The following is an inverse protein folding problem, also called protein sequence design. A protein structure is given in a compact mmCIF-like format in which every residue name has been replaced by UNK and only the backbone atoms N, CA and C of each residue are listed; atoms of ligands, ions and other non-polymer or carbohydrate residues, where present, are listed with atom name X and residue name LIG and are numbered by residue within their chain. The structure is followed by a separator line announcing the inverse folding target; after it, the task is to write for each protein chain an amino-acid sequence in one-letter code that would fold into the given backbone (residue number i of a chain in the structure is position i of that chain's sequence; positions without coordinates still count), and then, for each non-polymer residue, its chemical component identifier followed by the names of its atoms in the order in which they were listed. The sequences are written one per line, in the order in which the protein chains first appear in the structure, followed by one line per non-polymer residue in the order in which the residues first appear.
data_IF_983665491137
#
_entry.id   IF_983665491137
#
_cell.length_a   1.000
_cell.length_b   1.000
_cell.length_c   1.000
_cell.angle_alpha   90.00
_cell.angle_beta   90.00
_cell.angle_gamma   90.00
#
_symmetry.space_group_name_H-M   'P 1'
#
loop_
_entity.id
_entity.type
_entity.pdbx_description
1 polymer ?
2 non-polymer ?
3 non-polymer ?
4 water ?
#
# COMPACT_ATOMS: atom_id res chain seq x y z
N UNK A 17 9.87 20.47 7.67
CA UNK A 17 9.23 20.19 6.37
C UNK A 17 8.01 21.08 6.14
N UNK A 18 7.62 21.22 4.87
CA UNK A 18 6.34 21.81 4.51
C UNK A 18 5.21 20.89 4.97
N UNK A 19 4.16 21.49 5.56
CA UNK A 19 2.96 20.74 5.96
C UNK A 19 2.24 20.04 4.80
N UNK A 20 2.42 20.48 3.53
CA UNK A 20 1.79 19.83 2.37
C UNK A 20 2.71 18.85 1.64
N UNK A 21 3.92 18.58 2.19
CA UNK A 21 4.81 17.57 1.59
C UNK A 21 4.12 16.22 1.62
N UNK A 22 4.35 15.42 0.57
CA UNK A 22 4.05 13.99 0.60
C UNK A 22 5.38 13.26 0.54
N UNK A 23 5.66 12.49 1.56
CA UNK A 23 6.91 11.74 1.64
C UNK A 23 7.05 10.74 0.48
N UNK A 24 8.30 10.40 0.19
CA UNK A 24 8.66 9.45 -0.85
C UNK A 24 7.94 8.14 -0.64
N UNK A 25 7.43 7.57 -1.72
CA UNK A 25 6.64 6.35 -1.69
C UNK A 25 7.49 5.12 -1.99
N UNK A 26 6.85 3.96 -1.86
CA UNK A 26 7.50 2.74 -2.31
C UNK A 26 7.59 2.69 -3.82
N UNK A 27 8.56 1.94 -4.32
CA UNK A 27 8.86 1.90 -5.75
C UNK A 27 8.14 0.80 -6.48
N UNK A 28 7.64 -0.21 -5.78
CA UNK A 28 6.89 -1.31 -6.38
C UNK A 28 5.65 -1.55 -5.53
N UNK A 29 4.67 -2.19 -6.15
CA UNK A 29 3.53 -2.79 -5.47
C UNK A 29 3.76 -4.29 -5.46
N UNK A 30 3.41 -4.94 -4.36
CA UNK A 30 3.61 -6.37 -4.23
C UNK A 30 2.29 -7.04 -3.92
N UNK A 31 2.17 -8.28 -4.35
CA UNK A 31 1.02 -9.11 -3.99
C UNK A 31 1.50 -10.53 -3.82
N UNK A 32 0.73 -11.31 -3.08
CA UNK A 32 0.91 -12.75 -2.98
C UNK A 32 -0.05 -13.38 -3.99
N UNK A 33 0.49 -14.26 -4.83
CA UNK A 33 -0.32 -15.10 -5.70
C UNK A 33 -1.18 -16.07 -4.87
N UNK A 34 -2.03 -16.85 -5.56
CA UNK A 34 -2.89 -17.79 -4.85
C UNK A 34 -2.08 -18.83 -4.10
N UNK A 35 -0.90 -19.19 -4.60
CA UNK A 35 -0.01 -20.10 -3.92
C UNK A 35 0.99 -19.41 -3.01
N UNK A 36 0.82 -18.11 -2.77
CA UNK A 36 1.58 -17.25 -1.90
C UNK A 36 2.96 -16.84 -2.45
N UNK A 37 3.29 -17.17 -3.69
CA UNK A 37 4.48 -16.59 -4.30
C UNK A 37 4.32 -15.08 -4.41
N UNK A 38 5.39 -14.36 -4.09
CA UNK A 38 5.40 -12.92 -4.22
C UNK A 38 5.60 -12.51 -5.66
N UNK A 39 4.91 -11.45 -6.03
CA UNK A 39 5.08 -10.88 -7.35
C UNK A 39 5.08 -9.37 -7.23
N UNK A 40 6.03 -8.72 -7.89
CA UNK A 40 6.22 -7.27 -7.75
C UNK A 40 5.95 -6.61 -9.08
N UNK A 41 5.46 -5.38 -9.00
CA UNK A 41 5.05 -4.57 -10.13
C UNK A 41 5.66 -3.18 -10.00
N UNK A 42 6.37 -2.74 -11.05
CA UNK A 42 7.02 -1.46 -11.05
C UNK A 42 7.01 -0.86 -12.43
N UNK A 43 7.48 0.37 -12.52
CA UNK A 43 7.53 1.09 -13.78
C UNK A 43 8.98 1.33 -14.16
N UNK A 44 9.34 0.99 -15.39
CA UNK A 44 10.71 1.14 -15.88
C UNK A 44 10.85 2.40 -16.72
N UNK A 45 12.06 2.59 -17.25
CA UNK A 45 12.41 3.82 -17.97
C UNK A 45 11.64 3.97 -19.27
N UNK A 46 11.01 2.92 -19.75
CA UNK A 46 10.14 2.99 -20.90
C UNK A 46 8.71 3.37 -20.55
N UNK A 47 8.48 3.69 -19.29
CA UNK A 47 7.16 4.06 -18.76
C UNK A 47 6.14 2.94 -18.88
N UNK A 48 6.60 1.70 -18.96
CA UNK A 48 5.76 0.51 -18.98
C UNK A 48 5.83 -0.16 -17.61
N UNK A 49 4.81 -0.91 -17.29
CA UNK A 49 4.82 -1.77 -16.10
C UNK A 49 5.54 -3.07 -16.41
N UNK A 50 6.49 -3.42 -15.56
CA UNK A 50 7.19 -4.69 -15.61
C UNK A 50 6.89 -5.43 -14.32
N UNK A 51 6.89 -6.75 -14.40
CA UNK A 51 6.69 -7.55 -13.19
C UNK A 51 7.67 -8.70 -13.12
N UNK A 52 7.85 -9.23 -11.92
CA UNK A 52 8.75 -10.32 -11.63
C UNK A 52 8.16 -11.09 -10.45
N UNK A 53 8.43 -12.37 -10.37
CA UNK A 53 7.83 -13.21 -9.34
C UNK A 53 8.82 -14.25 -8.84
N UNK A 54 8.61 -14.65 -7.59
CA UNK A 54 9.24 -15.82 -7.04
C UNK A 54 8.82 -17.06 -7.82
N UNK A 55 9.74 -18.00 -7.99
CA UNK A 55 9.37 -19.28 -8.60
C UNK A 55 8.85 -20.29 -7.59
N UNK A 56 9.09 -20.06 -6.31
CA UNK A 56 8.54 -20.85 -5.22
C UNK A 56 8.34 -19.94 -4.01
N UNK A 57 7.35 -20.23 -3.14
CA UNK A 57 6.92 -19.24 -2.13
C UNK A 57 7.80 -19.23 -0.88
N UNK A 58 9.08 -18.92 -1.09
CA UNK A 58 10.06 -18.78 -0.02
C UNK A 58 11.00 -17.62 -0.33
N UNK A 59 11.48 -16.91 0.69
CA UNK A 59 12.28 -15.69 0.39
C UNK A 59 13.61 -15.99 -0.34
N UNK A 60 14.19 -17.17 -0.14
CA UNK A 60 15.42 -17.54 -0.83
C UNK A 60 15.20 -18.16 -2.20
N UNK A 61 13.98 -18.18 -2.69
CA UNK A 61 13.67 -18.63 -4.02
C UNK A 61 14.42 -17.81 -5.07
N UNK A 62 14.61 -18.42 -6.24
CA UNK A 62 15.00 -17.66 -7.39
C UNK A 62 13.77 -16.92 -7.94
N UNK A 63 14.03 -15.85 -8.67
CA UNK A 63 12.99 -15.07 -9.31
C UNK A 63 13.01 -15.34 -10.81
N UNK A 64 11.84 -15.20 -11.44
CA UNK A 64 11.63 -15.61 -12.83
C UNK A 64 12.36 -14.71 -13.82
N UNK A 65 12.54 -13.45 -13.52
CA UNK A 65 13.02 -12.50 -14.49
C UNK A 65 11.96 -11.46 -14.80
N UNK A 66 12.41 -10.26 -15.15
CA UNK A 66 11.50 -9.17 -15.42
C UNK A 66 10.80 -9.35 -16.76
N UNK A 67 9.50 -9.21 -16.74
CA UNK A 67 8.62 -9.34 -17.92
C UNK A 67 7.77 -8.09 -18.07
N UNK A 68 7.60 -7.63 -19.31
CA UNK A 68 6.93 -6.37 -19.59
C UNK A 68 5.48 -6.57 -19.97
N UNK A 69 4.63 -5.68 -19.49
CA UNK A 69 3.32 -5.47 -20.02
C UNK A 69 3.38 -4.34 -21.06
N UNK A 70 2.86 -4.56 -22.24
CA UNK A 70 2.90 -3.49 -23.24
C UNK A 70 1.94 -2.38 -22.87
N UNK A 71 2.37 -1.14 -22.96
CA UNK A 71 1.52 0.00 -22.74
C UNK A 71 2.21 1.02 -21.85
N UNK A 72 2.04 2.29 -22.13
CA UNK A 72 2.63 3.37 -21.37
C UNK A 72 1.64 3.77 -20.29
N UNK A 73 2.17 4.01 -19.09
CA UNK A 73 1.35 4.29 -17.92
C UNK A 73 1.84 5.57 -17.30
N UNK A 74 0.97 6.18 -16.50
CA UNK A 74 1.26 7.45 -15.88
C UNK A 74 0.98 7.48 -14.39
N UNK A 75 0.99 6.33 -13.73
CA UNK A 75 0.92 6.32 -12.27
C UNK A 75 1.68 5.11 -11.77
N UNK A 76 1.81 5.02 -10.45
CA UNK A 76 2.24 3.79 -9.82
C UNK A 76 1.13 2.76 -10.01
N UNK A 77 1.47 1.51 -10.30
CA UNK A 77 0.46 0.46 -10.40
C UNK A 77 0.03 0.00 -9.03
N UNK A 78 -1.25 -0.36 -8.91
CA UNK A 78 -1.80 -0.98 -7.70
C UNK A 78 -2.21 -2.40 -8.07
N UNK A 79 -2.02 -3.34 -7.17
CA UNK A 79 -2.31 -4.74 -7.49
C UNK A 79 -3.10 -5.30 -6.32
N UNK A 80 -4.04 -6.17 -6.63
CA UNK A 80 -4.76 -6.90 -5.60
C UNK A 80 -5.13 -8.26 -6.15
N UNK A 81 -5.17 -9.26 -5.27
CA UNK A 81 -5.61 -10.59 -5.64
C UNK A 81 -7.16 -10.62 -5.60
N UNK A 82 -7.80 -11.11 -6.66
CA UNK A 82 -9.23 -11.36 -6.65
C UNK A 82 -9.56 -12.49 -5.69
N UNK A 83 -10.84 -12.63 -5.38
CA UNK A 83 -11.27 -13.71 -4.48
C UNK A 83 -11.20 -15.10 -5.11
N UNK A 84 -10.93 -15.21 -6.40
CA UNK A 84 -10.66 -16.47 -7.06
C UNK A 84 -9.15 -16.67 -7.30
N UNK A 85 -8.31 -15.91 -6.65
CA UNK A 85 -6.87 -16.04 -6.68
C UNK A 85 -6.13 -15.37 -7.83
N UNK A 86 -6.83 -14.73 -8.75
CA UNK A 86 -6.19 -14.07 -9.89
C UNK A 86 -5.76 -12.65 -9.49
N UNK A 87 -4.50 -12.33 -9.78
CA UNK A 87 -4.00 -10.98 -9.59
C UNK A 87 -4.60 -10.04 -10.64
N UNK A 88 -4.77 -8.79 -10.23
CA UNK A 88 -5.31 -7.76 -11.12
C UNK A 88 -4.64 -6.45 -10.76
N UNK A 89 -4.19 -5.77 -11.80
CA UNK A 89 -3.38 -4.57 -11.68
C UNK A 89 -4.15 -3.40 -12.25
N UNK A 90 -4.05 -2.27 -11.56
CA UNK A 90 -4.72 -1.02 -11.93
C UNK A 90 -3.71 0.09 -12.08
N UNK A 91 -3.89 0.94 -13.09
CA UNK A 91 -2.89 1.97 -13.37
C UNK A 91 -3.56 3.06 -14.19
N UNK A 92 -3.06 4.29 -14.04
CA UNK A 92 -3.52 5.40 -14.86
C UNK A 92 -2.82 5.32 -16.22
N UNK A 93 -3.58 5.59 -17.28
CA UNK A 93 -3.06 5.55 -18.63
C UNK A 93 -2.67 6.92 -19.15
N UNK A 94 -2.15 6.93 -20.39
CA UNK A 94 -1.77 8.18 -21.05
C UNK A 94 -2.95 9.13 -21.25
N UNK A 95 -4.17 8.61 -21.21
CA UNK A 95 -5.37 9.42 -21.33
C UNK A 95 -5.93 9.86 -19.99
N UNK A 96 -5.16 9.65 -18.93
CA UNK A 96 -5.54 9.95 -17.57
C UNK A 96 -6.73 9.17 -17.07
N UNK A 97 -7.08 8.09 -17.77
CA UNK A 97 -8.14 7.22 -17.32
C UNK A 97 -7.55 6.02 -16.59
N UNK A 98 -8.43 5.25 -15.99
CA UNK A 98 -8.08 4.03 -15.28
C UNK A 98 -8.09 2.83 -16.22
N UNK A 99 -7.02 2.05 -16.16
CA UNK A 99 -6.87 0.82 -16.93
C UNK A 99 -6.59 -0.35 -15.97
N UNK A 100 -6.95 -1.55 -16.39
CA UNK A 100 -6.63 -2.71 -15.57
C UNK A 100 -6.27 -3.91 -16.43
N UNK A 101 -5.50 -4.83 -15.87
CA UNK A 101 -5.25 -6.09 -16.53
C UNK A 101 -5.10 -7.18 -15.47
N UNK A 102 -5.41 -8.39 -15.87
CA UNK A 102 -5.56 -9.50 -14.93
C UNK A 102 -4.94 -10.80 -15.43
N UNK A 103 -4.51 -11.62 -14.48
CA UNK A 103 -4.17 -13.02 -14.75
C UNK A 103 -5.44 -13.70 -15.22
N UNK A 104 -5.31 -14.52 -16.27
CA UNK A 104 -6.50 -15.20 -16.78
C UNK A 104 -6.81 -16.45 -16.00
N UNK A 105 -5.87 -16.93 -15.20
CA UNK A 105 -6.08 -18.01 -14.26
C UNK A 105 -5.09 -17.88 -13.11
N UNK A 106 -5.52 -18.33 -11.94
CA UNK A 106 -4.68 -18.23 -10.73
C UNK A 106 -3.32 -18.89 -10.99
N UNK A 107 -2.27 -18.24 -10.51
CA UNK A 107 -0.91 -18.80 -10.50
C UNK A 107 -0.39 -19.06 -11.90
N UNK A 108 -0.87 -18.31 -12.88
CA UNK A 108 -0.41 -18.49 -14.26
C UNK A 108 0.03 -17.14 -14.76
N UNK A 109 1.03 -17.17 -15.64
CA UNK A 109 1.62 -15.94 -16.14
C UNK A 109 1.06 -15.59 -17.52
N UNK A 110 -0.25 -15.73 -17.67
CA UNK A 110 -0.99 -15.30 -18.86
C UNK A 110 -1.92 -14.20 -18.44
N UNK A 111 -1.79 -13.03 -19.06
CA UNK A 111 -2.53 -11.84 -18.65
C UNK A 111 -3.37 -11.32 -19.79
N UNK A 112 -4.40 -10.57 -19.41
CA UNK A 112 -5.43 -10.10 -20.33
C UNK A 112 -5.02 -8.91 -21.19
N UNK A 113 -3.99 -8.17 -20.79
CA UNK A 113 -3.57 -6.92 -21.41
C UNK A 113 -4.49 -5.81 -20.91
N UNK A 114 -4.14 -4.56 -21.16
CA UNK A 114 -4.78 -3.47 -20.45
C UNK A 114 -6.16 -3.23 -21.05
N UNK A 115 -7.15 -3.07 -20.20
CA UNK A 115 -8.52 -2.83 -20.61
C UNK A 115 -9.04 -1.60 -19.89
N UNK A 116 -9.95 -0.86 -20.52
CA UNK A 116 -10.30 0.46 -19.98
C UNK A 116 -11.41 0.41 -18.95
N UNK A 117 -11.25 1.24 -17.91
CA UNK A 117 -12.34 1.58 -16.98
C UNK A 117 -12.72 3.06 -17.01
N UNK A 118 -12.09 3.85 -17.87
CA UNK A 118 -12.47 5.25 -18.13
C UNK A 118 -12.28 6.07 -16.87
N UNK A 119 -13.06 7.12 -16.74
CA UNK A 119 -12.90 8.11 -15.68
C UNK A 119 -11.74 9.05 -15.91
N UNK A 120 -11.58 9.95 -14.96
CA UNK A 120 -10.48 10.90 -14.95
C UNK A 120 -9.81 10.89 -13.60
N UNK A 121 -8.52 10.54 -13.56
CA UNK A 121 -7.80 10.11 -12.36
C UNK A 121 -6.70 11.11 -12.08
N UNK A 122 -6.61 11.60 -10.82
CA UNK A 122 -5.53 12.51 -10.44
C UNK A 122 -4.73 12.03 -9.23
N UNK A 123 -4.74 10.73 -8.96
CA UNK A 123 -3.92 10.15 -7.91
C UNK A 123 -3.52 8.76 -8.39
N UNK A 124 -2.69 8.12 -7.61
CA UNK A 124 -2.52 6.69 -7.81
C UNK A 124 -3.82 6.00 -7.43
N UNK A 125 -4.13 4.90 -8.07
CA UNK A 125 -5.29 4.11 -7.65
C UNK A 125 -4.99 3.31 -6.40
N UNK A 126 -6.05 3.03 -5.65
CA UNK A 126 -6.03 2.24 -4.42
C UNK A 126 -7.12 1.20 -4.59
N UNK A 127 -6.80 -0.05 -4.24
CA UNK A 127 -7.73 -1.15 -4.46
C UNK A 127 -7.98 -1.85 -3.13
N UNK A 128 -9.23 -2.27 -2.91
CA UNK A 128 -9.63 -2.98 -1.70
C UNK A 128 -10.55 -4.13 -2.11
N UNK A 129 -10.42 -5.29 -1.45
CA UNK A 129 -11.34 -6.42 -1.69
C UNK A 129 -12.43 -6.40 -0.64
N UNK A 130 -13.68 -6.19 -1.06
CA UNK A 130 -14.80 -6.30 -0.14
C UNK A 130 -14.91 -7.73 0.40
N UNK A 131 -15.63 -7.88 1.53
CA UNK A 131 -15.75 -9.20 2.12
C UNK A 131 -16.79 -10.07 1.45
N UNK A 132 -17.43 -9.57 0.40
CA UNK A 132 -18.27 -10.39 -0.46
C UNK A 132 -17.58 -10.69 -1.80
N UNK A 133 -16.28 -10.51 -1.83
CA UNK A 133 -15.44 -10.95 -2.92
C UNK A 133 -15.30 -9.98 -4.08
N UNK A 134 -15.86 -8.77 -3.99
CA UNK A 134 -15.80 -7.78 -5.07
C UNK A 134 -14.71 -6.75 -4.84
N UNK A 135 -13.87 -6.56 -5.87
CA UNK A 135 -12.86 -5.52 -5.84
C UNK A 135 -13.53 -4.16 -5.94
N UNK A 136 -12.92 -3.18 -5.30
CA UNK A 136 -13.38 -1.80 -5.35
C UNK A 136 -12.17 -0.89 -5.41
N UNK A 137 -12.25 0.10 -6.26
CA UNK A 137 -11.12 0.97 -6.58
C UNK A 137 -11.46 2.38 -6.15
N UNK A 138 -10.53 3.02 -5.48
CA UNK A 138 -10.64 4.39 -4.98
C UNK A 138 -9.57 5.24 -5.61
N UNK A 139 -9.95 6.45 -6.05
CA UNK A 139 -9.05 7.39 -6.69
C UNK A 139 -9.47 8.80 -6.36
N UNK A 140 -8.52 9.74 -6.47
CA UNK A 140 -8.90 11.14 -6.53
C UNK A 140 -9.28 11.47 -7.98
N UNK A 141 -10.42 12.14 -8.13
CA UNK A 141 -10.90 12.51 -9.42
C UNK A 141 -10.45 13.90 -9.88
N UNK A 142 -10.98 14.28 -11.03
CA UNK A 142 -10.57 15.54 -11.67
C UNK A 142 -11.06 16.76 -10.90
N UNK A 143 -12.05 16.59 -10.04
CA UNK A 143 -12.52 17.61 -9.13
C UNK A 143 -11.92 17.53 -7.72
N UNK A 144 -10.87 16.71 -7.54
CA UNK A 144 -10.17 16.43 -6.30
C UNK A 144 -11.02 15.73 -5.24
N UNK A 145 -12.20 15.24 -5.62
CA UNK A 145 -13.00 14.44 -4.72
C UNK A 145 -12.54 12.98 -4.76
N UNK A 146 -13.04 12.19 -3.82
CA UNK A 146 -12.86 10.76 -3.84
C UNK A 146 -13.92 10.13 -4.72
N UNK A 147 -13.48 9.31 -5.67
CA UNK A 147 -14.38 8.57 -6.53
C UNK A 147 -14.09 7.08 -6.38
N UNK A 148 -15.07 6.26 -6.71
CA UNK A 148 -14.85 4.83 -6.67
C UNK A 148 -15.71 4.12 -7.71
N UNK A 149 -15.33 2.88 -7.95
CA UNK A 149 -15.96 2.00 -8.92
C UNK A 149 -15.71 0.59 -8.42
N UNK A 150 -16.65 -0.32 -8.67
CA UNK A 150 -16.51 -1.66 -8.09
C UNK A 150 -16.97 -2.75 -9.04
N UNK A 151 -16.46 -3.95 -8.79
CA UNK A 151 -17.00 -5.13 -9.43
C UNK A 151 -18.44 -5.32 -8.97
N UNK A 152 -19.32 -5.65 -9.93
CA UNK A 152 -20.72 -5.87 -9.56
C UNK A 152 -21.00 -7.31 -9.24
N UNK A 153 -20.04 -8.19 -9.48
CA UNK A 153 -20.11 -9.57 -9.04
C UNK A 153 -18.69 -10.00 -8.70
N UNK A 154 -18.58 -10.88 -7.73
CA UNK A 154 -17.27 -11.27 -7.23
C UNK A 154 -16.40 -11.82 -8.36
N UNK A 155 -15.15 -11.36 -8.40
CA UNK A 155 -14.07 -11.83 -9.32
C UNK A 155 -14.53 -11.92 -10.77
N UNK A 156 -15.33 -10.94 -11.21
CA UNK A 156 -15.90 -10.88 -12.55
C UNK A 156 -15.53 -9.53 -13.18
N UNK A 157 -15.19 -9.54 -14.48
CA UNK A 157 -14.97 -8.30 -15.23
C UNK A 157 -16.32 -7.71 -15.62
N UNK A 158 -17.02 -7.26 -14.60
CA UNK A 158 -18.25 -6.50 -14.76
C UNK A 158 -18.22 -5.42 -13.68
N UNK A 159 -18.17 -4.15 -14.09
CA UNK A 159 -17.94 -3.06 -13.15
C UNK A 159 -19.11 -2.07 -13.17
N UNK A 160 -19.25 -1.36 -12.05
CA UNK A 160 -20.26 -0.32 -11.84
C UNK A 160 -19.92 0.91 -12.68
N UNK A 161 -20.81 1.89 -12.63
CA UNK A 161 -20.44 3.22 -13.07
C UNK A 161 -19.62 3.92 -11.99
N UNK A 162 -18.86 4.93 -12.40
CA UNK A 162 -18.14 5.78 -11.45
C UNK A 162 -19.09 6.55 -10.55
N UNK A 163 -18.74 6.64 -9.26
CA UNK A 163 -19.54 7.38 -8.31
C UNK A 163 -18.66 8.20 -7.38
N UNK A 164 -19.13 9.40 -7.02
CA UNK A 164 -18.38 10.29 -6.13
C UNK A 164 -18.74 10.09 -4.67
N UNK A 165 -17.73 10.14 -3.82
CA UNK A 165 -17.89 10.21 -2.38
C UNK A 165 -17.55 11.60 -1.87
N UNK A 166 -17.27 12.52 -2.76
CA UNK A 166 -17.06 13.89 -2.29
C UNK A 166 -15.73 14.06 -1.59
N UNK A 167 -15.67 15.13 -0.82
CA UNK A 167 -14.44 15.53 -0.15
C UNK A 167 -13.45 16.29 -1.04
N UNK A 168 -12.33 16.59 -0.43
CA UNK A 168 -11.21 17.21 -1.10
C UNK A 168 -9.94 16.51 -0.65
N UNK A 169 -9.24 15.88 -1.58
CA UNK A 169 -8.07 15.07 -1.24
C UNK A 169 -6.76 15.75 -1.63
N UNK A 170 -5.78 15.65 -0.76
CA UNK A 170 -4.44 16.11 -1.04
C UNK A 170 -3.38 15.05 -0.81
N UNK A 171 -3.81 13.79 -0.72
CA UNK A 171 -2.91 12.64 -0.73
C UNK A 171 -3.58 11.57 -1.56
N UNK A 172 -2.87 10.49 -1.79
CA UNK A 172 -3.49 9.27 -2.28
C UNK A 172 -4.40 8.69 -1.20
N UNK A 173 -5.46 7.99 -1.60
CA UNK A 173 -6.34 7.35 -0.63
C UNK A 173 -5.75 6.02 -0.19
N UNK A 174 -6.09 5.62 1.03
CA UNK A 174 -5.76 4.32 1.56
C UNK A 174 -7.03 3.69 2.12
N UNK A 175 -7.30 2.44 1.73
CA UNK A 175 -8.53 1.77 2.09
C UNK A 175 -8.22 0.51 2.85
N UNK A 176 -9.06 0.19 3.82
CA UNK A 176 -8.88 -1.06 4.53
C UNK A 176 -10.22 -1.54 5.04
N UNK A 177 -10.35 -2.85 5.15
CA UNK A 177 -11.54 -3.41 5.77
C UNK A 177 -11.48 -3.35 7.29
N UNK A 178 -12.59 -2.94 7.90
CA UNK A 178 -12.80 -3.19 9.32
C UNK A 178 -13.11 -4.66 9.54
N UNK A 179 -13.04 -5.08 10.81
CA UNK A 179 -13.23 -6.50 11.13
C UNK A 179 -14.63 -6.95 10.78
N UNK A 180 -15.59 -6.05 10.77
CA UNK A 180 -16.95 -6.37 10.43
C UNK A 180 -17.27 -6.22 8.94
N UNK A 181 -16.26 -6.05 8.11
CA UNK A 181 -16.45 -6.04 6.66
C UNK A 181 -16.72 -4.69 6.04
N UNK A 182 -16.73 -3.63 6.82
CA UNK A 182 -16.96 -2.29 6.28
C UNK A 182 -15.65 -1.69 5.81
N UNK A 183 -15.61 -1.26 4.53
CA UNK A 183 -14.46 -0.52 4.03
C UNK A 183 -14.40 0.83 4.69
N UNK A 184 -13.20 1.25 5.06
CA UNK A 184 -12.93 2.57 5.57
C UNK A 184 -11.77 3.14 4.76
N UNK A 185 -11.93 4.39 4.35
CA UNK A 185 -10.96 5.07 3.49
C UNK A 185 -10.39 6.28 4.20
N UNK A 186 -9.08 6.42 4.09
CA UNK A 186 -8.32 7.48 4.72
C UNK A 186 -7.60 8.32 3.68
N UNK A 187 -7.60 9.63 3.89
CA UNK A 187 -6.88 10.51 2.99
C UNK A 187 -6.64 11.86 3.63
N UNK A 188 -5.55 12.50 3.22
CA UNK A 188 -5.29 13.86 3.63
C UNK A 188 -6.25 14.80 2.94
N UNK A 189 -6.71 15.79 3.71
CA UNK A 189 -7.65 16.77 3.26
C UNK A 189 -7.03 18.12 2.93
N UNK A 190 -7.91 19.07 2.61
CA UNK A 190 -7.45 20.38 2.15
C UNK A 190 -6.73 21.15 3.24
N UNK A 191 -6.97 20.81 4.51
CA UNK A 191 -6.33 21.41 5.67
C UNK A 191 -5.12 20.63 6.13
N UNK A 192 -4.62 19.71 5.30
CA UNK A 192 -3.50 18.80 5.55
C UNK A 192 -3.72 17.86 6.71
N UNK A 193 -4.93 17.75 7.21
CA UNK A 193 -5.20 16.78 8.24
C UNK A 193 -5.66 15.45 7.64
N UNK A 194 -5.64 14.43 8.48
CA UNK A 194 -6.13 13.11 8.07
C UNK A 194 -7.65 13.06 8.24
N UNK A 195 -8.35 12.76 7.15
CA UNK A 195 -9.79 12.56 7.15
C UNK A 195 -10.10 11.11 6.82
N UNK A 196 -11.32 10.70 7.12
CA UNK A 196 -11.78 9.35 6.78
C UNK A 196 -13.28 9.31 6.58
N UNK A 197 -13.70 8.26 5.87
CA UNK A 197 -15.09 8.01 5.51
C UNK A 197 -15.26 6.50 5.44
N UNK A 198 -16.45 6.00 5.76
CA UNK A 198 -16.59 4.55 5.85
C UNK A 198 -17.97 4.07 5.40
N UNK A 199 -18.02 2.84 4.89
CA UNK A 199 -19.27 2.13 4.69
C UNK A 199 -19.96 1.98 6.03
N UNK A 200 -21.27 2.19 6.05
CA UNK A 200 -22.02 2.00 7.28
C UNK A 200 -22.63 0.62 7.39
N UNK A 201 -22.59 -0.14 6.31
CA UNK A 201 -22.93 -1.55 6.33
C UNK A 201 -21.93 -2.26 5.42
N UNK A 202 -21.58 -3.47 5.78
CA UNK A 202 -20.52 -4.16 5.05
C UNK A 202 -20.87 -4.35 3.57
N UNK A 203 -19.91 -4.03 2.71
CA UNK A 203 -19.93 -4.30 1.27
C UNK A 203 -21.24 -3.81 0.63
N UNK A 204 -21.62 -2.61 1.00
CA UNK A 204 -22.81 -1.94 0.54
C UNK A 204 -22.46 -0.50 0.16
N UNK A 205 -23.11 0.04 -0.86
CA UNK A 205 -22.92 1.45 -1.24
C UNK A 205 -23.75 2.36 -0.33
N UNK A 206 -23.36 2.41 0.94
CA UNK A 206 -24.01 3.26 1.94
C UNK A 206 -22.87 3.76 2.81
N UNK A 207 -22.61 5.05 2.79
CA UNK A 207 -21.39 5.60 3.35
C UNK A 207 -21.70 6.70 4.34
N UNK A 208 -20.77 6.88 5.27
CA UNK A 208 -20.81 7.96 6.24
C UNK A 208 -20.52 9.31 5.57
N UNK A 209 -20.56 10.35 6.39
CA UNK A 209 -19.94 11.62 6.00
C UNK A 209 -18.47 11.57 6.31
N UNK A 210 -17.74 12.49 5.68
CA UNK A 210 -16.34 12.68 5.98
C UNK A 210 -16.16 13.21 7.40
N UNK A 211 -15.15 12.69 8.09
CA UNK A 211 -14.79 13.21 9.40
C UNK A 211 -13.30 13.36 9.53
N UNK A 212 -12.89 14.38 10.29
CA UNK A 212 -11.49 14.67 10.50
C UNK A 212 -10.94 13.92 11.70
N UNK A 213 -9.75 13.38 11.53
CA UNK A 213 -8.97 12.85 12.64
C UNK A 213 -7.92 13.85 13.12
N UNK A 214 -7.98 15.08 12.61
CA UNK A 214 -7.12 16.19 12.99
C UNK A 214 -5.67 15.84 12.71
N UNK A 215 -4.75 16.64 13.24
CA UNK A 215 -3.34 16.36 13.08
C UNK A 215 -2.94 16.42 11.62
N UNK A 216 -1.94 17.25 11.32
CA UNK A 216 -1.36 17.30 9.99
C UNK A 216 -0.56 16.01 9.73
N UNK A 217 -0.56 15.58 8.48
CA UNK A 217 0.29 14.49 8.02
C UNK A 217 1.01 14.92 6.75
N UNK A 218 2.20 14.34 6.57
CA UNK A 218 3.11 14.67 5.48
C UNK A 218 3.50 13.43 4.73
N UNK A 219 2.64 12.45 4.75
CA UNK A 219 2.79 11.25 3.93
C UNK A 219 1.39 10.75 3.64
N UNK A 220 1.28 9.81 2.70
CA UNK A 220 0.06 9.06 2.59
C UNK A 220 -0.18 8.30 3.89
N UNK A 221 -1.42 8.07 4.26
CA UNK A 221 -1.71 7.21 5.40
C UNK A 221 -1.53 5.75 5.08
N UNK A 222 -1.11 5.01 6.09
CA UNK A 222 -0.87 3.58 6.01
C UNK A 222 -1.72 2.92 7.09
N UNK A 223 -2.54 1.96 6.70
CA UNK A 223 -3.56 1.36 7.57
C UNK A 223 -3.34 -0.12 7.69
N UNK A 224 -3.47 -0.64 8.91
CA UNK A 224 -3.32 -2.06 9.18
C UNK A 224 -4.32 -2.44 10.26
N UNK A 225 -4.71 -3.70 10.30
CA UNK A 225 -5.57 -4.17 11.40
C UNK A 225 -4.71 -4.88 12.45
N UNK A 226 -5.06 -4.67 13.71
CA UNK A 226 -4.38 -5.43 14.75
C UNK A 226 -5.19 -6.70 15.04
N UNK A 227 -4.72 -7.58 15.94
CA UNK A 227 -5.44 -8.84 16.14
C UNK A 227 -6.65 -8.72 17.08
N UNK A 228 -6.85 -7.57 17.74
CA UNK A 228 -8.11 -7.21 18.40
C UNK A 228 -9.22 -6.77 17.41
N UNK A 229 -8.96 -6.79 16.08
CA UNK A 229 -9.85 -6.25 15.06
C UNK A 229 -9.55 -4.83 14.61
N UNK A 230 -9.05 -4.01 15.52
CA UNK A 230 -9.10 -2.56 15.40
C UNK A 230 -8.10 -2.06 14.39
N UNK A 231 -8.49 -1.02 13.66
CA UNK A 231 -7.57 -0.42 12.71
C UNK A 231 -6.58 0.47 13.41
N UNK A 232 -5.36 0.52 12.87
CA UNK A 232 -4.32 1.43 13.33
C UNK A 232 -3.69 2.10 12.12
N UNK A 233 -3.58 3.43 12.18
CA UNK A 233 -3.17 4.24 11.06
C UNK A 233 -1.83 4.85 11.41
N UNK A 234 -0.91 4.80 10.48
CA UNK A 234 0.45 5.33 10.60
C UNK A 234 0.66 6.37 9.51
N UNK A 235 1.36 7.43 9.87
CA UNK A 235 1.71 8.47 8.90
C UNK A 235 2.92 9.25 9.42
N UNK A 236 3.55 9.96 8.52
CA UNK A 236 4.56 10.92 8.95
C UNK A 236 3.86 12.20 9.35
N UNK A 237 4.36 12.83 10.41
CA UNK A 237 3.79 14.05 10.91
C UNK A 237 4.51 15.30 10.43
N UNK A 238 4.08 16.45 10.95
CA UNK A 238 4.64 17.73 10.50
C UNK A 238 6.08 17.91 10.92
N UNK A 239 6.51 17.25 12.00
CA UNK A 239 7.91 17.32 12.45
C UNK A 239 8.76 16.19 11.87
N UNK A 240 8.24 15.47 10.89
CA UNK A 240 8.93 14.42 10.16
C UNK A 240 9.13 13.13 10.97
N UNK A 241 8.43 12.95 12.08
CA UNK A 241 8.45 11.70 12.84
C UNK A 241 7.23 10.87 12.52
N UNK A 242 7.33 9.59 12.86
CA UNK A 242 6.20 8.69 12.69
C UNK A 242 5.14 8.99 13.74
N UNK A 243 3.89 9.06 13.31
CA UNK A 243 2.82 9.11 14.28
C UNK A 243 1.75 8.08 13.97
N UNK A 244 0.93 7.78 14.96
CA UNK A 244 -0.06 6.73 14.76
C UNK A 244 -1.24 6.94 15.70
N UNK A 245 -2.37 6.37 15.29
CA UNK A 245 -3.65 6.52 15.98
C UNK A 245 -4.39 5.20 15.79
N UNK A 246 -5.25 4.84 16.74
CA UNK A 246 -5.92 3.54 16.62
C UNK A 246 -7.37 3.63 17.06
N UNK A 247 -8.16 2.73 16.50
CA UNK A 247 -9.56 2.60 16.91
C UNK A 247 -9.55 2.04 18.32
N UNK A 248 -10.43 2.56 19.16
CA UNK A 248 -10.51 2.11 20.54
C UNK A 248 -11.86 1.51 20.88
N UNK A 249 -12.75 1.38 19.93
CA UNK A 249 -14.04 0.76 20.15
C UNK A 249 -14.30 -0.28 19.08
N UNK A 250 -15.59 -0.44 18.79
CA UNK A 250 -16.09 -1.40 17.83
C UNK A 250 -16.66 -0.74 16.59
N UNK A 251 -16.53 0.57 16.49
CA UNK A 251 -17.07 1.33 15.39
C UNK A 251 -15.92 2.18 14.78
N UNK A 252 -16.26 2.98 13.79
CA UNK A 252 -15.30 3.83 13.09
C UNK A 252 -15.21 5.25 13.67
N UNK A 253 -15.94 5.52 14.74
CA UNK A 253 -16.04 6.87 15.29
C UNK A 253 -15.04 7.09 16.42
N UNK A 254 -14.77 6.05 17.21
CA UNK A 254 -14.03 6.16 18.47
C UNK A 254 -12.54 5.86 18.25
N UNK A 255 -11.69 6.90 18.39
CA UNK A 255 -10.26 6.77 18.18
C UNK A 255 -9.48 7.28 19.39
N UNK A 256 -8.26 6.75 19.53
CA UNK A 256 -7.30 7.25 20.49
C UNK A 256 -6.83 8.64 20.13
N UNK A 257 -6.05 9.22 21.05
CA UNK A 257 -5.20 10.34 20.70
C UNK A 257 -4.09 9.87 19.77
N UNK A 258 -3.55 10.81 19.03
CA UNK A 258 -2.32 10.56 18.27
C UNK A 258 -1.11 10.43 19.18
N UNK A 259 -0.22 9.54 18.81
CA UNK A 259 1.09 9.46 19.42
C UNK A 259 2.17 9.54 18.36
N UNK A 260 3.28 10.15 18.72
CA UNK A 260 4.44 10.21 17.85
C UNK A 260 5.52 9.35 18.48
N UNK A 261 6.39 8.84 17.63
CA UNK A 261 7.60 8.11 18.02
C UNK A 261 8.81 8.99 17.69
N UNK A 262 9.79 9.09 18.58
CA UNK A 262 10.99 9.83 18.21
C UNK A 262 11.70 9.19 17.03
N UNK A 263 12.33 10.06 16.23
CA UNK A 263 13.17 9.61 15.13
C UNK A 263 12.70 10.19 13.82
N UNK A 264 13.53 10.94 13.13
CA UNK A 264 13.12 11.53 11.86
C UNK A 264 13.13 10.47 10.75
N UNK A 265 12.03 10.38 10.02
CA UNK A 265 11.92 9.48 8.87
C UNK A 265 11.77 10.32 7.62
N UNK A 266 12.26 9.77 6.52
CA UNK A 266 12.36 10.48 5.25
C UNK A 266 11.64 9.76 4.12
N UNK A 267 10.67 8.92 4.46
CA UNK A 267 9.83 8.26 3.48
C UNK A 267 8.49 7.94 4.15
N UNK A 268 7.52 7.49 3.34
CA UNK A 268 6.33 6.89 3.91
C UNK A 268 6.74 5.67 4.75
N UNK A 269 5.97 5.36 5.78
CA UNK A 269 6.15 4.12 6.51
C UNK A 269 5.47 2.97 5.79
N UNK A 270 5.88 1.78 6.18
CA UNK A 270 5.23 0.53 5.77
C UNK A 270 5.05 -0.31 7.03
N UNK A 271 3.87 -0.84 7.21
CA UNK A 271 3.54 -1.56 8.43
C UNK A 271 3.17 -2.99 8.08
N UNK A 272 3.49 -3.89 9.00
CA UNK A 272 3.15 -5.29 8.83
C UNK A 272 2.89 -5.90 10.21
N UNK A 273 2.04 -6.92 10.24
CA UNK A 273 1.76 -7.67 11.47
C UNK A 273 2.55 -8.97 11.38
N UNK A 274 3.44 -9.19 12.33
CA UNK A 274 4.30 -10.36 12.24
C UNK A 274 3.52 -11.57 12.74
N UNK A 275 4.15 -12.75 12.72
CA UNK A 275 3.33 -13.94 12.96
C UNK A 275 3.03 -14.17 14.44
N UNK A 276 3.62 -13.38 15.33
CA UNK A 276 3.22 -13.34 16.72
C UNK A 276 2.14 -12.33 16.98
N UNK A 277 1.61 -11.71 15.95
CA UNK A 277 0.55 -10.77 16.13
C UNK A 277 0.98 -9.39 16.52
N UNK A 278 2.26 -9.09 16.55
CA UNK A 278 2.72 -7.76 16.91
C UNK A 278 2.99 -6.97 15.64
N UNK A 279 2.84 -5.66 15.74
CA UNK A 279 3.10 -4.74 14.63
C UNK A 279 4.57 -4.33 14.53
N UNK A 280 5.00 -4.19 13.28
CA UNK A 280 6.33 -3.67 12.96
C UNK A 280 6.17 -2.60 11.91
N UNK A 281 7.03 -1.58 11.98
CA UNK A 281 6.99 -0.51 11.01
C UNK A 281 8.38 -0.34 10.45
N UNK A 282 8.44 -0.11 9.13
CA UNK A 282 9.67 0.10 8.40
C UNK A 282 9.56 1.46 7.71
N UNK A 283 10.67 2.17 7.64
CA UNK A 283 10.70 3.49 7.01
C UNK A 283 12.14 3.81 6.65
N UNK A 284 12.31 4.69 5.67
CA UNK A 284 13.65 5.24 5.46
C UNK A 284 13.93 6.26 6.55
N UNK A 285 15.08 6.12 7.17
CA UNK A 285 15.45 6.94 8.28
C UNK A 285 16.16 8.23 7.89
N UNK A 286 16.56 8.97 8.91
CA UNK A 286 17.14 10.28 8.69
C UNK A 286 18.49 10.18 8.01
N UNK A 287 19.17 9.05 8.15
CA UNK A 287 20.44 8.79 7.48
C UNK A 287 20.29 8.05 6.16
N UNK A 288 19.07 7.98 5.62
CA UNK A 288 18.74 7.34 4.35
C UNK A 288 18.99 5.85 4.32
N UNK A 289 19.01 5.21 5.49
CA UNK A 289 19.01 3.77 5.56
C UNK A 289 17.63 3.28 5.98
N UNK A 290 17.42 2.00 5.82
CA UNK A 290 16.17 1.39 6.28
C UNK A 290 16.18 1.27 7.79
N UNK A 291 15.12 1.79 8.40
CA UNK A 291 14.89 1.65 9.83
C UNK A 291 13.65 0.79 10.10
N UNK A 292 13.69 0.11 11.23
CA UNK A 292 12.63 -0.78 11.70
C UNK A 292 12.36 -0.54 13.17
N UNK A 293 11.07 -0.55 13.53
CA UNK A 293 10.64 -0.55 14.92
C UNK A 293 9.54 -1.58 15.05
N UNK A 294 9.44 -2.19 16.24
CA UNK A 294 8.42 -3.19 16.52
C UNK A 294 7.82 -2.97 17.90
N UNK A 295 6.58 -3.41 18.04
CA UNK A 295 5.92 -3.44 19.34
C UNK A 295 6.52 -4.55 20.18
N UNK A 296 6.88 -4.22 21.42
CA UNK A 296 7.65 -5.15 22.24
C UNK A 296 6.76 -6.12 22.97
N UNK A 297 5.50 -5.76 23.11
CA UNK A 297 4.47 -6.58 23.71
C UNK A 297 3.15 -6.12 23.11
N UNK A 298 2.06 -6.80 23.47
CA UNK A 298 0.76 -6.49 22.91
C UNK A 298 0.36 -5.04 23.17
N UNK A 299 -0.12 -4.38 22.12
CA UNK A 299 -0.44 -2.96 22.10
C UNK A 299 0.71 -2.07 22.59
N UNK A 300 1.92 -2.64 22.66
CA UNK A 300 2.85 -2.25 23.69
C UNK A 300 3.61 -0.98 23.40
N UNK A 301 4.70 -0.78 24.14
CA UNK A 301 5.64 0.26 23.73
C UNK A 301 6.38 -0.21 22.50
N UNK A 302 6.91 0.77 21.81
CA UNK A 302 7.67 0.54 20.60
C UNK A 302 9.15 0.54 20.89
N UNK A 303 9.87 -0.35 20.23
CA UNK A 303 11.30 -0.37 20.32
C UNK A 303 11.97 0.87 19.73
N UNK A 304 13.20 1.10 20.17
CA UNK A 304 14.01 2.09 19.45
C UNK A 304 14.16 1.62 18.01
N UNK A 305 14.27 2.56 17.09
CA UNK A 305 14.53 2.20 15.70
C UNK A 305 15.88 1.52 15.56
N UNK A 306 15.89 0.46 14.77
CA UNK A 306 17.11 -0.22 14.38
C UNK A 306 17.35 0.07 12.89
N UNK A 307 18.61 0.13 12.49
CA UNK A 307 18.94 0.46 11.11
C UNK A 307 19.64 -0.73 10.46
N UNK A 308 19.41 -0.87 9.16
CA UNK A 308 20.07 -1.82 8.30
C UNK A 308 21.11 -1.07 7.47
N UNK A 309 22.22 -1.75 7.22
CA UNK A 309 23.26 -1.21 6.35
C UNK A 309 22.72 -0.95 4.95
N UNK A 310 23.10 0.18 4.37
CA UNK A 310 22.79 0.42 2.95
C UNK A 310 21.89 1.61 2.73
N UNK A 311 22.35 2.52 1.86
CA UNK A 311 21.54 3.68 1.47
C UNK A 311 20.44 3.21 0.53
N UNK A 312 19.21 3.74 0.73
CA UNK A 312 18.05 3.33 -0.06
C UNK A 312 17.42 4.60 -0.60
N UNK A 313 16.73 4.45 -1.73
CA UNK A 313 16.27 5.59 -2.53
C UNK A 313 14.76 5.60 -2.68
N UNK A 314 14.05 4.84 -1.86
CA UNK A 314 12.60 4.85 -1.86
C UNK A 314 12.12 4.51 -0.45
N UNK A 315 10.81 4.60 -0.25
CA UNK A 315 10.24 3.94 0.93
C UNK A 315 10.34 2.42 0.77
N UNK A 316 10.32 1.69 1.87
CA UNK A 316 10.19 0.24 1.78
C UNK A 316 8.78 -0.20 1.39
N UNK A 317 8.72 -1.34 0.72
CA UNK A 317 7.50 -2.10 0.50
C UNK A 317 7.72 -3.44 1.20
N UNK A 318 6.76 -3.83 2.02
CA UNK A 318 6.93 -5.00 2.89
C UNK A 318 5.94 -6.07 2.44
N UNK A 319 6.34 -7.32 2.62
CA UNK A 319 5.46 -8.44 2.35
C UNK A 319 5.83 -9.59 3.27
N UNK A 320 4.95 -10.60 3.33
CA UNK A 320 5.23 -11.82 4.08
C UNK A 320 5.17 -13.02 3.14
N UNK A 321 6.11 -13.94 3.34
CA UNK A 321 6.18 -15.19 2.58
C UNK A 321 5.26 -16.26 3.17
N UNK A 322 5.18 -17.40 2.46
CA UNK A 322 4.26 -18.47 2.86
C UNK A 322 4.58 -19.02 4.22
N UNK A 323 5.83 -18.87 4.67
CA UNK A 323 6.23 -19.36 5.98
C UNK A 323 6.30 -18.27 7.03
N UNK A 324 5.70 -17.12 6.76
CA UNK A 324 5.61 -16.01 7.69
C UNK A 324 6.77 -15.04 7.65
N UNK A 325 7.85 -15.34 6.93
CA UNK A 325 9.04 -14.51 6.98
C UNK A 325 8.80 -13.21 6.23
N UNK A 326 9.20 -12.12 6.84
CA UNK A 326 9.04 -10.77 6.30
C UNK A 326 10.14 -10.51 5.28
N UNK A 327 9.76 -9.80 4.21
CA UNK A 327 10.65 -9.49 3.11
C UNK A 327 10.40 -8.05 2.74
N UNK A 328 11.46 -7.31 2.48
CA UNK A 328 11.41 -5.87 2.26
C UNK A 328 12.08 -5.55 0.93
N UNK A 329 11.40 -4.74 0.13
CA UNK A 329 11.83 -4.26 -1.19
C UNK A 329 12.09 -2.77 -1.18
N UNK A 330 13.19 -2.37 -1.82
CA UNK A 330 13.51 -0.94 -1.92
C UNK A 330 14.19 -0.68 -3.25
N UNK A 331 14.18 0.58 -3.66
CA UNK A 331 15.04 1.06 -4.73
C UNK A 331 16.44 1.36 -4.21
N UNK A 332 17.43 0.89 -4.95
CA UNK A 332 18.80 1.14 -4.58
C UNK A 332 19.35 2.37 -5.29
N UNK A 333 20.57 2.79 -4.92
CA UNK A 333 21.16 3.94 -5.58
C UNK A 333 21.49 3.69 -7.05
N UNK A 334 21.59 2.42 -7.44
CA UNK A 334 21.75 2.06 -8.83
C UNK A 334 20.43 2.06 -9.60
N UNK A 335 19.32 2.47 -8.96
CA UNK A 335 17.98 2.53 -9.55
C UNK A 335 17.43 1.14 -9.87
N UNK A 336 17.97 0.13 -9.25
CA UNK A 336 17.38 -1.20 -9.34
C UNK A 336 16.72 -1.62 -8.04
N UNK A 337 16.01 -2.73 -8.13
CA UNK A 337 15.25 -3.27 -7.00
C UNK A 337 16.12 -4.17 -6.15
N UNK A 338 16.14 -3.92 -4.84
CA UNK A 338 16.86 -4.76 -3.89
C UNK A 338 15.89 -5.28 -2.84
N UNK A 339 16.27 -6.37 -2.21
CA UNK A 339 15.44 -6.91 -1.13
C UNK A 339 16.27 -7.61 -0.08
N UNK A 340 15.67 -7.71 1.11
CA UNK A 340 16.25 -8.50 2.18
C UNK A 340 15.12 -9.15 2.95
N UNK A 341 15.46 -10.14 3.75
CA UNK A 341 14.41 -10.90 4.43
C UNK A 341 14.92 -11.48 5.73
N UNK A 342 13.97 -11.91 6.55
CA UNK A 342 14.29 -12.66 7.78
C UNK A 342 14.81 -14.04 7.48
N UNK A 343 15.83 -14.44 8.25
CA UNK A 343 16.41 -15.77 8.02
C UNK A 343 15.54 -16.88 8.58
N UNK A 344 14.79 -16.62 9.64
CA UNK A 344 13.89 -17.61 10.22
C UNK A 344 12.53 -17.00 10.50
N UNK A 345 11.51 -17.87 10.65
CA UNK A 345 10.15 -17.45 11.03
C UNK A 345 10.13 -17.21 12.52
N UNK A 346 10.54 -16.01 12.90
CA UNK A 346 10.83 -15.72 14.29
C UNK A 346 11.05 -14.24 14.49
N UNK A 347 10.38 -13.70 15.50
CA UNK A 347 10.37 -12.24 15.69
C UNK A 347 11.76 -11.68 15.92
N UNK A 348 12.66 -12.49 16.49
CA UNK A 348 14.04 -12.09 16.81
C UNK A 348 15.06 -12.60 15.78
N UNK A 349 14.60 -13.21 14.69
CA UNK A 349 15.44 -13.59 13.57
C UNK A 349 16.45 -12.52 13.16
N UNK A 350 17.61 -12.98 12.73
CA UNK A 350 18.48 -12.08 12.02
C UNK A 350 17.96 -11.89 10.59
N UNK A 351 18.56 -10.95 9.89
CA UNK A 351 18.16 -10.59 8.54
C UNK A 351 19.31 -10.80 7.56
N UNK A 352 18.99 -11.01 6.30
CA UNK A 352 19.99 -11.02 5.26
C UNK A 352 20.40 -9.59 4.95
N UNK A 353 21.43 -9.45 4.11
CA UNK A 353 21.80 -8.15 3.57
C UNK A 353 21.11 -7.98 2.23
N UNK A 354 21.10 -6.75 1.74
CA UNK A 354 20.43 -6.45 0.48
C UNK A 354 20.95 -7.32 -0.66
N UNK A 355 20.03 -7.88 -1.43
CA UNK A 355 20.30 -8.64 -2.65
C UNK A 355 19.56 -8.01 -3.83
N UNK A 356 20.17 -8.08 -4.99
CA UNK A 356 19.65 -7.43 -6.18
C UNK A 356 18.68 -8.33 -6.92
N UNK A 357 17.57 -7.76 -7.39
CA UNK A 357 16.65 -8.42 -8.31
C UNK A 357 16.87 -7.75 -9.65
N UNK A 358 17.93 -8.17 -10.34
CA UNK A 358 18.41 -7.39 -11.47
C UNK A 358 17.67 -7.62 -12.77
N UNK A 359 17.88 -6.67 -13.68
CA UNK A 359 17.43 -6.79 -15.05
C UNK A 359 16.80 -5.57 -15.66
N UNK A 360 16.24 -4.68 -14.84
CA UNK A 360 15.69 -3.41 -15.29
C UNK A 360 16.01 -2.38 -14.22
N UNK A 361 15.87 -1.12 -14.58
CA UNK A 361 15.89 -0.05 -13.62
C UNK A 361 14.47 0.51 -13.52
N UNK A 362 14.18 1.15 -12.38
CA UNK A 362 12.83 1.55 -12.04
C UNK A 362 12.79 3.05 -11.89
N UNK A 363 11.61 3.59 -12.17
CA UNK A 363 11.36 5.01 -11.95
C UNK A 363 10.15 5.13 -11.03
N UNK A 364 10.08 6.25 -10.35
CA UNK A 364 8.95 6.56 -9.48
C UNK A 364 7.89 7.25 -10.33
N UNK A 365 6.84 6.51 -10.69
CA UNK A 365 5.76 6.99 -11.53
C UNK A 365 4.57 7.53 -10.74
N UNK A 366 4.73 7.69 -9.44
CA UNK A 366 3.65 8.26 -8.61
C UNK A 366 3.12 9.56 -9.18
N UNK A 367 1.79 9.68 -9.15
CA UNK A 367 1.17 10.90 -9.63
C UNK A 367 1.59 12.03 -8.72
N UNK A 368 1.98 13.14 -9.33
CA UNK A 368 2.34 14.33 -8.57
C UNK A 368 1.05 15.08 -8.25
N UNK A 369 0.79 15.22 -6.97
CA UNK A 369 -0.54 15.62 -6.51
C UNK A 369 -0.80 17.13 -6.58
N UNK A 370 0.22 17.96 -6.35
CA UNK A 370 0.12 19.43 -6.56
C UNK A 370 0.66 19.86 -7.93
#
# INVERSE_FOLDING_TARGET
MPNPDNTEAHVAGEVEIENSAIALSGIVSVANNADNRLEVFGVSTDSAVWHNWQTAPLPNSSWAGWNKFNGVVTSKPAVHRNSDGRLEVFVRGTDNALWHNWQTAADTNTWSSWQPLYGGITSNPEVCLNSDGRLEVFVRGSDNALWHIWQTAAHTNSWSNWKSLGGTLTSNPAAHLNADGRIEVFARGADNALWHIWQTAAHTDQWSNWQSLKSVITSDPVVINNCDGRLEVFARGADSTLRHISQIGSDSVSWSNWQCLDGVITSAPAAVKNISGQLEVFARGADNTLWRTWQTSHNGPWSNWSSFTGIIASAPTVAKNSDGRIEVFVLGLDKALWHLWQTTSSTTSSWTTWALIGGITLIDASVILEHHHHHHWRSGC
#
